data_IF_003461321058
#
_entry.id   IF_003461321058
#
_cell.length_a   1.000
_cell.length_b   1.000
_cell.length_c   1.000
_cell.angle_alpha   90.00
_cell.angle_beta   90.00
_cell.angle_gamma   90.00
#
_symmetry.space_group_name_H-M   'P 1'
#
loop_
_entity.id
_entity.type
_entity.pdbx_description
1 polymer ?
#
# COMPACT_ATOMS: atom_id res chain seq x y z
N UNK A 1 -19.58 -30.81 29.20
CA UNK A 1 -19.10 -29.13 29.28
C UNK A 1 -18.78 -28.56 28.16
N UNK A 2 -19.56 -27.44 28.27
CA UNK A 2 -20.26 -26.23 26.90
C UNK A 2 -19.21 -25.39 26.98
N UNK A 3 -18.20 -25.00 26.32
CA UNK A 3 -17.24 -24.08 26.46
C UNK A 3 -18.15 -23.01 25.72
N UNK A 4 -18.52 -21.96 26.04
CA UNK A 4 -18.78 -20.75 25.71
C UNK A 4 -18.08 -19.72 24.82
N UNK A 5 -18.97 -19.58 23.67
CA UNK A 5 -17.83 -18.50 22.26
C UNK A 5 -18.71 -17.44 22.98
N UNK A 6 -17.10 -16.53 23.15
CA UNK A 6 -17.41 -14.73 23.27
C UNK A 6 -17.27 -14.24 22.32
N UNK A 7 -18.56 -13.15 21.86
CA UNK A 7 -18.41 -12.77 20.85
C UNK A 7 -17.04 -11.93 20.34
N UNK A 8 -16.45 -11.91 19.71
CA UNK A 8 -14.93 -11.35 19.05
C UNK A 8 -15.20 -9.85 19.07
N UNK A 9 -14.90 -8.97 20.09
CA UNK A 9 -14.57 -7.22 20.20
C UNK A 9 -13.92 -6.72 19.08
N UNK A 10 -14.27 -6.27 17.81
CA UNK A 10 -14.37 -5.89 17.18
C UNK A 10 -14.14 -4.39 18.22
N UNK A 11 -12.61 -4.04 18.14
CA UNK A 11 -12.05 -2.90 18.18
C UNK A 11 -11.89 -1.91 17.78
N UNK A 12 -13.24 -1.18 16.94
CA UNK A 12 -12.90 0.07 16.63
C UNK A 12 -13.20 1.25 17.59
N UNK A 13 -11.84 1.48 17.92
CA UNK A 13 -11.54 2.63 18.60
C UNK A 13 -12.14 4.22 18.56
N UNK A 14 -13.48 3.92 18.44
CA UNK A 14 -13.81 5.45 18.87
C UNK A 14 -13.62 5.95 19.73
N UNK A 15 -13.04 7.10 19.33
CA UNK A 15 -12.55 8.35 20.66
C UNK A 15 -14.12 9.22 20.87
N UNK A 16 -14.47 8.40 22.39
CA UNK A 16 -15.95 8.51 22.59
C UNK A 16 -15.64 10.82 22.60
N UNK A 17 -16.47 11.68 22.91
CA UNK A 17 -16.23 12.54 22.47
C UNK A 17 -16.67 13.08 24.02
N UNK A 18 -15.69 13.05 24.90
CA UNK A 18 -15.65 13.47 26.28
C UNK A 18 -16.82 15.32 26.05
N UNK A 19 -17.96 15.29 26.33
CA UNK A 19 -18.40 16.24 26.45
C UNK A 19 -18.00 17.30 27.39
N UNK A 20 -17.30 18.67 27.29
CA UNK A 20 -16.78 19.55 28.11
C UNK A 20 -17.70 19.95 27.69
N UNK A 21 -18.94 20.63 29.34
CA UNK A 21 -19.79 21.44 28.43
C UNK A 21 -19.18 22.83 28.55
N UNK A 22 -19.18 24.04 27.61
CA UNK A 22 -19.02 25.11 28.06
C UNK A 22 -19.96 25.77 27.55
N UNK A 23 -20.64 26.67 28.07
CA UNK A 23 -21.71 27.69 27.88
C UNK A 23 -21.41 28.14 26.83
N UNK A 24 -22.11 28.27 26.10
CA UNK A 24 -22.43 29.50 24.85
C UNK A 24 -21.79 29.10 23.61
N UNK A 25 -21.77 28.22 23.02
CA UNK A 25 -21.42 27.82 21.66
C UNK A 25 -22.51 27.04 20.96
N UNK A 26 -23.29 26.77 20.26
CA UNK A 26 -23.97 25.97 19.46
C UNK A 26 -23.12 25.21 18.65
N UNK A 27 -22.10 24.26 18.97
CA UNK A 27 -21.42 23.47 18.81
C UNK A 27 -22.37 22.84 17.02
N UNK A 28 -22.48 22.99 15.47
CA UNK A 28 -22.42 21.78 14.90
C UNK A 28 -21.89 20.82 14.40
N UNK A 29 -22.06 19.74 15.73
CA UNK A 29 -20.86 18.57 15.27
C UNK A 29 -21.02 18.02 13.75
N UNK A 30 -19.79 18.68 13.51
CA UNK A 30 -19.67 18.75 11.90
C UNK A 30 -19.51 16.66 11.95
N UNK A 31 -20.47 15.85 11.02
CA UNK A 31 -19.91 14.63 10.81
C UNK A 31 -19.13 14.63 9.97
N UNK A 32 -18.19 14.20 10.12
CA UNK A 32 -16.88 13.82 9.24
C UNK A 32 -17.48 13.36 7.97
N UNK A 33 -17.66 13.82 7.20
CA UNK A 33 -17.60 13.19 5.58
C UNK A 33 -16.38 12.34 4.93
N UNK A 34 -16.21 11.22 5.15
CA UNK A 34 -14.87 10.59 3.67
C UNK A 34 -15.31 10.83 2.80
N UNK A 35 -14.59 11.15 2.00
CA UNK A 35 -14.48 11.88 0.95
C UNK A 35 -13.06 10.62 -0.33
N UNK A 36 -12.22 10.24 0.64
CA UNK A 36 -10.89 9.75 0.06
C UNK A 36 -11.03 7.94 0.89
N UNK A 37 -10.58 7.30 0.30
CA UNK A 37 -9.94 5.80 0.85
C UNK A 37 -8.56 5.15 0.16
N UNK A 38 -7.61 5.76 1.09
CA UNK A 38 -5.96 5.37 0.51
C UNK A 38 -6.22 4.02 0.66
N UNK A 39 -5.78 2.77 -0.05
CA UNK A 39 -5.14 1.67 0.25
C UNK A 39 -3.96 1.21 0.35
N UNK A 40 -3.31 0.36 0.97
CA UNK A 40 -2.21 -0.51 1.22
C UNK A 40 -2.34 -1.07 -0.56
N UNK A 41 -1.08 -1.25 -0.45
CA UNK A 41 -1.34 -2.33 -1.61
C UNK A 41 -0.74 -3.83 -1.20
N UNK A 42 0.26 -4.66 -1.15
CA UNK A 42 0.93 -6.21 -0.95
C UNK A 42 -0.01 -6.55 0.45
N UNK A 43 -0.64 -7.50 0.76
CA UNK A 43 -1.03 -7.71 2.76
C UNK A 43 -2.26 -7.34 2.27
N UNK A 44 -2.73 -6.27 1.59
CA UNK A 44 -4.32 -5.59 1.02
C UNK A 44 -5.02 -5.88 -0.07
N UNK A 45 -4.58 -5.53 -0.93
CA UNK A 45 -5.28 -5.49 -2.15
C UNK A 45 -4.99 -7.12 -3.12
N UNK A 46 -3.70 -6.87 -2.30
CA UNK A 46 -2.75 -8.61 -3.56
C UNK A 46 -1.82 -9.26 -2.51
N UNK A 47 -2.10 -10.65 -2.88
CA UNK A 47 -0.47 -11.05 -2.34
C UNK A 47 0.26 -11.56 -3.52
N UNK A 48 1.31 -12.23 -3.08
CA UNK A 48 2.32 -13.35 -3.92
C UNK A 48 1.96 -14.40 -4.15
N UNK A 49 1.82 -15.13 -5.02
CA UNK A 49 1.26 -16.32 -5.43
C UNK A 49 1.75 -17.30 -5.03
N UNK A 50 3.19 -17.31 -4.79
CA UNK A 50 3.82 -18.36 -3.86
C UNK A 50 5.09 -17.17 -2.73
N UNK A 51 5.85 -17.83 -2.72
CA UNK A 51 6.69 -17.34 -1.40
C UNK A 51 7.51 -16.47 -2.21
N UNK A 52 8.68 -15.70 -1.89
CA UNK A 52 10.23 -14.52 -2.33
C UNK A 52 11.05 -15.58 -2.68
N UNK A 53 11.08 -16.96 -2.02
CA UNK A 53 11.82 -17.41 -1.95
C UNK A 53 11.59 -18.34 -3.15
N UNK A 54 10.76 -18.71 -3.09
CA UNK A 54 10.14 -19.82 -4.80
C UNK A 54 10.35 -18.99 -6.01
N UNK A 55 10.33 -17.88 -6.10
CA UNK A 55 10.39 -16.74 -7.22
C UNK A 55 11.86 -16.34 -7.63
N UNK A 56 12.21 -16.63 -6.64
CA UNK A 56 13.72 -16.26 -6.56
C UNK A 56 14.83 -17.32 -6.98
N UNK A 57 14.54 -18.77 -6.97
CA UNK A 57 14.77 -19.79 -6.99
C UNK A 57 14.18 -20.12 -8.62
N UNK A 58 12.63 -19.88 -8.76
CA UNK A 58 12.55 -19.93 -10.42
C UNK A 58 13.52 -18.88 -11.49
N UNK A 59 13.99 -17.80 -10.77
CA UNK A 59 14.86 -16.31 -11.60
C UNK A 59 16.02 -17.01 -11.79
N UNK A 60 16.70 -18.02 -10.74
CA UNK A 60 17.83 -18.84 -10.69
C UNK A 60 17.81 -19.74 -11.90
N UNK A 61 17.12 -20.49 -11.67
CA UNK A 61 17.30 -21.53 -12.96
C UNK A 61 16.75 -20.93 -14.37
N UNK A 62 16.14 -19.61 -14.48
CA UNK A 62 15.92 -18.92 -15.73
C UNK A 62 17.49 -18.48 -16.26
N UNK A 63 18.34 -17.64 -15.30
CA UNK A 63 19.68 -17.50 -15.56
C UNK A 63 20.80 -18.71 -14.93
N UNK A 64 20.71 -19.76 -14.94
CA UNK A 64 21.47 -21.10 -14.99
C UNK A 64 21.92 -21.45 -13.22
N UNK A 65 21.29 -20.88 -12.35
CA UNK A 65 21.14 -20.92 -11.05
C UNK A 65 20.71 -22.11 -10.06
N UNK A 66 21.25 -23.03 -10.00
CA UNK A 66 20.09 -23.99 -9.05
C UNK A 66 20.31 -23.21 -7.39
N UNK A 67 19.17 -22.62 -6.97
CA UNK A 67 19.12 -21.76 -5.76
C UNK A 67 18.34 -22.99 -4.78
N UNK A 68 18.55 -22.96 -3.53
CA UNK A 68 17.07 -23.27 -2.83
C UNK A 68 16.39 -22.42 -2.32
N UNK A 69 15.12 -22.24 -3.02
CA UNK A 69 14.10 -21.32 -2.43
C UNK A 69 13.65 -21.47 -1.27
N UNK A 70 13.72 -22.12 -0.14
CA UNK A 70 13.41 -22.06 1.50
C UNK A 70 14.97 -20.99 2.13
N UNK A 71 15.99 -21.66 1.50
CA UNK A 71 17.13 -20.86 1.76
C UNK A 71 16.97 -19.05 1.57
N UNK A 72 16.28 -19.19 0.43
CA UNK A 72 16.81 -18.07 -0.24
C UNK A 72 15.00 -16.88 0.32
N UNK A 73 14.15 -17.73 1.01
CA UNK A 73 13.08 -16.93 1.50
C UNK A 73 13.77 -17.44 3.00
N UNK A 74 14.29 -17.70 3.57
CA UNK A 74 14.60 -17.34 4.94
C UNK A 74 15.87 -16.37 5.12
N UNK A 75 16.98 -15.67 4.21
CA UNK A 75 17.79 -15.06 3.77
C UNK A 75 17.12 -14.02 3.23
N UNK A 76 15.97 -13.87 2.94
CA UNK A 76 14.94 -12.87 2.30
C UNK A 76 14.32 -12.07 3.80
N UNK A 77 13.67 -12.46 4.57
CA UNK A 77 13.15 -12.46 5.45
C UNK A 77 14.12 -11.60 6.76
N UNK A 78 15.43 -12.31 6.50
CA UNK A 78 16.61 -11.94 7.70
C UNK A 78 16.95 -10.67 7.01
N UNK A 79 17.06 -10.21 5.49
CA UNK A 79 17.87 -8.94 5.39
C UNK A 79 17.12 -8.05 5.28
N UNK A 80 15.24 -8.37 5.27
CA UNK A 80 14.18 -7.68 5.33
C UNK A 80 14.34 -6.64 6.95
N UNK A 81 14.37 -7.42 7.63
CA UNK A 81 14.12 -7.31 9.20
C UNK A 81 15.21 -6.44 9.23
N UNK A 82 16.73 -6.50 8.67
CA UNK A 82 17.41 -5.93 9.09
C UNK A 82 17.76 -4.41 8.90
N UNK A 83 16.85 -4.47 7.36
CA UNK A 83 16.96 -2.90 6.57
C UNK A 83 16.71 -2.06 7.72
N UNK A 84 17.61 -0.61 7.46
CA UNK A 84 17.48 0.52 8.58
C UNK A 84 16.13 1.17 7.31
N UNK A 85 15.33 1.88 8.55
CA UNK A 85 14.47 2.81 8.17
C UNK A 85 14.71 3.73 7.40
N UNK A 86 14.51 4.11 6.05
CA UNK A 86 14.97 5.48 5.62
C UNK A 86 14.42 6.80 6.37
N UNK A 87 15.09 7.87 6.00
CA UNK A 87 14.37 8.96 6.69
C UNK A 87 14.00 10.21 5.47
N UNK A 88 12.71 10.61 5.36
CA UNK A 88 12.23 11.15 4.30
C UNK A 88 12.96 12.14 3.83
N UNK A 89 12.88 12.33 2.30
CA UNK A 89 13.76 13.03 1.65
C UNK A 89 12.62 14.17 0.84
N UNK A 90 13.03 15.30 0.39
CA UNK A 90 12.13 16.50 -0.10
C UNK A 90 11.89 15.95 -1.82
N UNK A 91 13.25 15.39 -2.32
CA UNK A 91 12.88 14.81 -3.79
C UNK A 91 12.47 13.21 -4.05
N UNK A 92 11.91 12.97 -5.62
CA UNK A 92 12.11 11.40 -5.67
C UNK A 92 13.07 11.00 -5.22
N UNK A 93 13.39 9.43 -4.80
CA UNK A 93 14.67 8.36 -5.02
C UNK A 93 14.92 8.25 -6.11
N UNK A 94 16.48 8.44 -6.35
CA UNK A 94 17.11 8.02 -7.52
C UNK A 94 17.11 6.19 -7.87
N UNK A 95 17.06 6.46 -8.94
CA UNK A 95 16.39 5.33 -9.81
C UNK A 95 15.18 4.40 -9.35
N UNK A 96 14.09 5.54 -8.78
CA UNK A 96 13.05 4.38 -8.58
C UNK A 96 13.00 3.41 -7.43
N UNK A 97 14.28 3.74 -6.49
CA UNK A 97 14.65 2.43 -5.55
C UNK A 97 15.00 1.44 -5.95
N UNK A 98 15.23 1.09 -7.25
CA UNK A 98 15.74 -0.10 -7.94
C UNK A 98 17.45 -0.04 -6.99
N UNK A 99 18.46 0.85 -6.81
CA UNK A 99 19.39 0.48 -6.02
C UNK A 99 18.78 -0.13 -4.42
N UNK A 100 18.44 -0.02 -3.94
CA UNK A 100 18.03 -0.16 -2.54
C UNK A 100 17.50 -1.63 -2.83
N UNK A 101 16.78 -1.85 -3.91
CA UNK A 101 16.25 -3.15 -4.20
C UNK A 101 17.66 -4.05 -4.54
N UNK A 102 18.70 -3.58 -5.46
CA UNK A 102 19.80 -4.53 -5.47
C UNK A 102 20.47 -4.40 -4.30
N UNK A 103 20.61 -3.78 -3.02
CA UNK A 103 21.00 -4.23 -1.96
C UNK A 103 20.40 -5.59 -1.09
N UNK A 104 19.64 -5.36 -1.05
CA UNK A 104 18.80 -5.94 -0.51
C UNK A 104 18.97 -7.77 -1.26
N UNK A 105 18.57 -7.65 -2.50
CA UNK A 105 19.07 -8.86 -3.30
C UNK A 105 20.13 -9.60 -2.84
N UNK A 106 21.37 -8.27 -2.98
CA UNK A 106 22.67 -8.93 -2.84
C UNK A 106 22.90 -9.87 -0.99
N UNK A 107 22.30 -9.03 -0.01
CA UNK A 107 22.64 -9.67 0.75
C UNK A 107 22.09 -11.02 0.87
N UNK A 108 21.14 -11.38 0.29
CA UNK A 108 20.14 -12.39 0.01
C UNK A 108 21.66 -13.67 -0.43
N UNK A 109 21.71 -13.27 -1.56
CA UNK A 109 22.93 -14.38 -2.78
C UNK A 109 23.96 -14.08 -1.64
N UNK A 110 24.73 -13.41 -1.10
CA UNK A 110 25.99 -13.37 -0.04
C UNK A 110 25.40 -14.07 0.84
N UNK A 111 24.26 -15.10 1.31
CA UNK A 111 23.95 -15.89 2.65
C UNK A 111 23.59 -16.90 1.39
N UNK A 112 23.12 -16.95 0.58
CA UNK A 112 22.44 -18.68 -0.08
C UNK A 112 24.04 -18.66 -1.42
N UNK A 113 24.30 -18.32 -1.74
CA UNK A 113 25.57 -18.33 -3.06
C UNK A 113 26.68 -17.33 -2.62
N UNK A 114 27.55 -17.17 -1.50
CA UNK A 114 28.47 -16.62 -1.42
C UNK A 114 29.57 -16.68 -2.67
N UNK A 115 29.61 -17.35 -3.30
CA UNK A 115 30.72 -17.91 -4.43
C UNK A 115 30.18 -17.11 -5.43
N UNK A 116 28.66 -16.90 -6.06
CA UNK A 116 28.49 -16.22 -7.16
C UNK A 116 29.67 -14.85 -7.46
N UNK A 117 29.85 -14.92 -9.12
CA UNK A 117 30.48 -13.77 -9.61
C UNK A 117 29.28 -12.59 -9.51
N UNK A 118 30.25 -11.52 -9.71
CA UNK A 118 29.18 -10.46 -9.65
C UNK A 118 28.67 -10.16 -10.99
N UNK A 119 28.73 -10.58 -12.11
CA UNK A 119 28.25 -10.65 -13.40
C UNK A 119 26.65 -11.43 -13.19
N UNK A 120 26.91 -13.21 -12.25
CA UNK A 120 25.73 -13.48 -12.01
C UNK A 120 25.25 -12.98 -11.24
N UNK A 121 25.52 -12.19 -10.32
CA UNK A 121 24.28 -10.91 -9.26
C UNK A 121 24.03 -10.64 -9.85
N UNK A 122 24.58 -9.58 -10.82
CA UNK A 122 24.04 -8.31 -11.42
C UNK A 122 22.60 -9.15 -12.47
N UNK A 123 23.55 -10.22 -13.50
CA UNK A 123 22.52 -10.40 -14.05
C UNK A 123 20.70 -11.57 -13.41
N UNK A 124 21.26 -12.20 -12.01
CA UNK A 124 20.36 -12.90 -11.39
C UNK A 124 19.44 -11.46 -10.50
N UNK A 125 19.73 -10.30 -10.29
CA UNK A 125 19.15 -9.00 -10.19
C UNK A 125 18.50 -8.20 -10.76
N UNK A 126 18.44 -8.08 -12.03
CA UNK A 126 18.15 -7.55 -13.40
C UNK A 126 16.84 -8.58 -13.47
N UNK A 127 17.22 -9.38 -13.80
CA UNK A 127 15.76 -10.30 -14.15
C UNK A 127 14.82 -11.00 -12.68
N UNK A 128 15.75 -10.44 -11.67
CA UNK A 128 14.75 -10.81 -10.67
C UNK A 128 14.07 -9.49 -10.19
N UNK A 129 14.31 -8.17 -10.43
CA UNK A 129 13.71 -7.08 -10.22
C UNK A 129 12.89 -6.66 -11.38
N UNK A 130 12.83 -7.11 -12.62
CA UNK A 130 11.65 -7.50 -13.83
C UNK A 130 10.40 -8.61 -13.21
N UNK A 131 11.13 -9.65 -12.74
CA UNK A 131 10.08 -10.69 -12.70
C UNK A 131 9.16 -10.04 -11.99
N UNK A 132 9.03 -9.27 -11.03
CA UNK A 132 8.55 -9.21 -9.45
C UNK A 132 7.26 -8.21 -10.01
N UNK A 133 7.42 -7.56 -11.38
CA UNK A 133 6.07 -7.21 -12.33
C UNK A 133 5.60 -7.96 -13.17
N UNK A 134 5.97 -8.80 -13.34
CA UNK A 134 5.32 -10.30 -14.43
C UNK A 134 4.03 -10.23 -14.06
N UNK A 135 3.02 -10.74 -15.06
CA UNK A 135 1.21 -10.73 -15.11
C UNK A 135 1.54 -12.67 -14.35
N UNK A 136 0.74 -12.84 -13.34
CA UNK A 136 0.94 -13.85 -12.49
C UNK A 136 1.47 -13.75 -10.77
N UNK A 137 2.53 -13.31 -10.91
CA UNK A 137 3.69 -13.31 -9.72
C UNK A 137 2.51 -12.86 -8.38
N UNK A 138 1.50 -11.72 -9.06
CA UNK A 138 0.90 -11.15 -7.98
C UNK A 138 -0.34 -11.35 -8.15
N UNK A 139 -1.99 -12.03 -7.00
CA UNK A 139 -2.91 -12.27 -7.04
C UNK A 139 -3.63 -10.96 -6.50
N UNK A 140 -4.93 -10.87 -6.58
CA UNK A 140 -5.89 -9.68 -6.08
C UNK A 140 -6.33 -11.11 -4.91
N UNK A 141 -6.67 -10.74 -3.80
CA UNK A 141 -7.90 -11.42 -2.65
C UNK A 141 -9.48 -11.46 -3.10
N UNK A 142 -9.57 -12.85 -3.20
CA UNK A 142 -11.26 -12.63 -4.27
C UNK A 142 -12.02 -11.32 -4.01
N UNK A 143 -12.32 -10.95 -2.79
CA UNK A 143 -13.15 -9.47 -2.46
C UNK A 143 -13.11 -8.52 -3.09
N UNK A 144 -11.66 -8.19 -3.47
CA UNK A 144 -11.23 -6.98 -3.94
C UNK A 144 -11.60 -6.24 -4.81
N UNK A 145 -12.11 -6.71 -6.39
CA UNK A 145 -12.69 -6.32 -7.08
C UNK A 145 -14.17 -6.02 -6.74
N UNK A 146 -14.94 -6.28 -6.45
CA UNK A 146 -16.28 -6.41 -6.21
C UNK A 146 -16.64 -4.99 -4.59
N UNK A 147 -15.57 -4.77 -4.23
CA UNK A 147 -15.26 -3.84 -2.94
C UNK A 147 -14.51 -2.69 -3.83
N UNK A 148 -13.89 -2.56 -5.01
CA UNK A 148 -13.43 -1.37 -5.39
C UNK A 148 -14.79 -1.14 -6.18
N UNK A 149 -15.52 -1.84 -6.87
CA UNK A 149 -17.04 -1.65 -8.01
C UNK A 149 -17.42 -0.79 -7.33
N UNK A 150 -17.70 -1.37 -5.75
CA UNK A 150 -18.93 -0.89 -4.72
C UNK A 150 -18.79 0.81 -4.19
N UNK A 151 -17.14 0.81 -4.40
CA UNK A 151 -16.66 2.17 -3.59
C UNK A 151 -16.36 3.03 -4.79
N UNK A 152 -15.80 3.34 -5.11
CA UNK A 152 -15.11 3.84 -6.52
C UNK A 152 -16.67 4.84 -6.95
N UNK A 153 -18.00 4.59 -7.07
CA UNK A 153 -18.80 6.16 -7.71
C UNK A 153 -19.35 6.33 -6.11
N UNK A 154 -18.90 6.31 -5.39
CA UNK A 154 -18.63 7.03 -3.83
C UNK A 154 -17.73 7.81 -3.24
N UNK A 155 -16.25 6.99 -3.39
CA UNK A 155 -15.20 7.91 -2.76
C UNK A 155 -14.40 7.89 -3.72
N UNK A 156 -13.21 9.20 -3.51
CA UNK A 156 -11.88 8.63 -4.15
C UNK A 156 -10.99 7.61 -3.88
N UNK A 157 -10.92 6.92 -4.52
CA UNK A 157 -10.18 5.81 -4.09
C UNK A 157 -8.28 6.19 -4.68
N UNK A 158 -7.44 5.89 -3.99
CA UNK A 158 -5.90 6.02 -4.38
C UNK A 158 -5.48 4.64 -3.38
N UNK A 159 -4.12 4.25 -4.24
CA UNK A 159 -3.37 3.31 -3.62
C UNK A 159 -2.30 4.23 -2.61
N UNK A 160 -1.73 3.51 -1.55
CA UNK A 160 -0.18 4.26 -1.10
C UNK A 160 0.39 3.34 -0.49
N UNK A 161 1.35 3.54 -0.97
CA UNK A 161 2.14 1.86 -0.54
C UNK A 161 4.16 2.10 -0.63
N UNK A 162 4.64 1.26 0.18
CA UNK A 162 6.25 1.62 0.44
C UNK A 162 6.33 0.50 -1.14
N UNK A 163 6.31 1.08 -2.14
CA UNK A 163 6.54 0.59 -3.68
C UNK A 163 7.81 1.35 -4.50
N UNK A 164 8.08 0.96 -5.60
CA UNK A 164 8.55 1.50 -6.75
C UNK A 164 7.47 1.99 -7.97
N UNK A 165 7.53 2.10 -9.25
CA UNK A 165 7.22 2.85 -10.55
C UNK A 165 6.48 1.15 -10.76
N UNK A 166 7.22 0.38 -10.27
CA UNK A 166 7.00 -1.05 -10.96
C UNK A 166 4.74 -1.39 -10.49
N UNK A 167 4.91 -0.90 -9.21
CA UNK A 167 3.25 -0.86 -8.31
C UNK A 167 2.60 -0.80 -9.49
N UNK A 168 2.38 0.30 -10.49
CA UNK A 168 1.26 0.88 -11.42
C UNK A 168 1.47 0.14 -12.40
N UNK A 169 2.20 -0.95 -12.87
CA UNK A 169 2.42 -2.08 -14.10
C UNK A 169 1.73 -3.25 -13.40
N UNK A 170 2.04 -3.95 -12.03
CA UNK A 170 1.10 -4.50 -11.54
C UNK A 170 -0.40 -4.15 -11.30
N UNK A 171 -1.00 -3.16 -11.20
CA UNK A 171 -2.30 -3.06 -10.87
C UNK A 171 -2.94 -3.07 -11.93
N UNK A 172 -2.18 -2.50 -13.17
CA UNK A 172 -2.86 -2.43 -14.76
C UNK A 172 -3.16 -4.58 -14.65
N UNK A 173 -1.89 -5.19 -14.64
CA UNK A 173 -2.08 -6.51 -14.59
C UNK A 173 -2.70 -7.20 -13.70
N UNK A 174 -3.31 -6.55 -12.72
CA UNK A 174 -4.04 -7.09 -11.56
C UNK A 174 -5.96 -6.97 -11.99
N UNK A 175 -6.13 -5.35 -13.12
CA UNK A 175 -7.03 -5.07 -13.81
C UNK A 175 -7.67 -3.99 -13.06
N UNK A 176 -7.03 -3.90 -11.77
CA UNK A 176 -8.08 -3.00 -11.06
C UNK A 176 -6.99 -1.18 -11.20
N UNK A 177 -6.49 -0.98 -11.74
CA UNK A 177 -5.87 0.47 -11.66
C UNK A 177 -6.97 1.50 -12.35
N UNK A 178 -7.92 1.10 -12.93
CA UNK A 178 -9.30 1.68 -12.99
C UNK A 178 -9.84 2.43 -12.14
N UNK A 179 -9.62 1.84 -11.32
CA UNK A 179 -10.64 2.32 -10.01
C UNK A 179 -10.04 3.47 -8.87
N UNK A 180 -8.70 3.91 -9.36
CA UNK A 180 -7.70 4.19 -7.93
C UNK A 180 -7.46 6.02 -9.64
N UNK A 181 -7.90 7.13 -8.65
CA UNK A 181 -7.49 8.34 -9.29
C UNK A 181 -5.86 8.80 -8.92
N UNK A 182 -5.48 7.93 -8.18
CA UNK A 182 -4.45 8.42 -8.06
C UNK A 182 -3.44 6.86 -7.10
N UNK A 183 -1.65 7.03 -7.49
CA UNK A 183 -1.02 6.03 -7.21
C UNK A 183 0.03 6.43 -6.20
N UNK A 184 0.05 6.14 -4.85
CA UNK A 184 0.95 7.08 -4.22
C UNK A 184 2.21 5.92 -3.89
N UNK A 185 3.42 6.32 -4.54
CA UNK A 185 4.30 5.07 -4.02
C UNK A 185 5.79 5.89 -3.19
N UNK A 186 6.24 5.20 -2.52
CA UNK A 186 7.39 6.05 -1.37
C UNK A 186 7.99 6.54 -1.99
N UNK A 187 9.07 5.40 -3.34
CA UNK A 187 9.92 6.27 -4.18
C UNK A 187 9.79 7.02 -4.40
N UNK A 188 8.27 7.75 -4.90
CA UNK A 188 8.36 8.94 -6.00
C UNK A 188 7.73 10.21 -5.17
N UNK A 189 7.34 9.92 -3.91
CA UNK A 189 6.90 10.62 -2.46
C UNK A 189 8.43 11.18 -1.59
N UNK A 190 8.78 10.28 -1.88
CA UNK A 190 10.50 10.75 -0.83
C UNK A 190 10.00 10.20 0.78
N UNK A 191 9.04 9.14 0.49
CA UNK A 191 8.78 9.07 2.08
C UNK A 191 8.62 7.72 1.85
N UNK A 192 8.37 6.95 3.17
CA UNK A 192 8.21 5.30 3.21
C UNK A 192 7.49 5.72 4.43
N UNK A 193 6.03 4.84 4.48
CA UNK A 193 5.60 4.58 6.06
C UNK A 193 6.81 3.25 6.92
N UNK A 194 6.80 3.92 8.12
CA UNK A 194 5.78 4.26 8.77
C UNK A 194 6.17 5.46 9.07
N UNK A 195 7.33 6.13 8.30
CA UNK A 195 6.92 7.55 8.16
C UNK A 195 5.49 8.20 8.28
N UNK A 196 4.68 8.88 8.99
CA UNK A 196 3.97 9.83 8.64
C UNK A 196 3.71 11.17 7.77
N UNK A 197 4.83 11.28 7.81
CA UNK A 197 5.52 11.96 6.06
C UNK A 197 4.40 11.63 5.10
N UNK A 198 4.69 10.34 4.36
CA UNK A 198 4.66 9.84 2.77
C UNK A 198 2.77 10.32 2.76
N UNK A 199 1.82 9.92 4.51
CA UNK A 199 0.75 10.71 4.38
C UNK A 199 0.44 12.09 4.29
N UNK A 200 1.37 12.81 4.87
CA UNK A 200 1.10 13.93 4.69
C UNK A 200 1.57 14.83 3.44
N UNK A 201 2.35 14.32 2.80
CA UNK A 201 2.58 14.57 1.29
C UNK A 201 1.22 13.97 0.47
N UNK A 202 0.77 12.51 0.04
CA UNK A 202 -0.55 12.60 -0.06
C UNK A 202 -1.43 13.13 0.03
N UNK A 203 -2.01 13.83 1.16
CA UNK A 203 -3.08 14.87 1.23
C UNK A 203 -2.77 15.88 0.68
N UNK A 204 -1.70 16.43 0.81
CA UNK A 204 -1.14 17.39 -0.16
C UNK A 204 -1.51 17.13 -1.41
N UNK A 205 -1.28 16.26 -1.65
CA UNK A 205 -1.56 16.03 -3.52
C UNK A 205 -3.14 15.78 -3.59
N UNK A 206 -3.76 15.20 -3.00
CA UNK A 206 -5.28 14.98 -3.23
C UNK A 206 -6.38 16.33 -2.45
N UNK A 207 -5.59 17.27 -1.63
CA UNK A 207 -6.80 19.21 -1.46
C UNK A 207 -7.80 18.29 -0.54
N UNK A 208 -7.05 17.40 0.41
CA UNK A 208 -8.11 16.90 1.41
C UNK A 208 -7.51 16.88 3.22
N UNK A 209 -8.38 17.64 4.13
CA UNK A 209 -7.75 17.36 5.13
C UNK A 209 -7.65 15.29 6.00
N UNK A 210 -6.86 15.45 6.90
CA UNK A 210 -6.76 14.04 7.25
C UNK A 210 -8.03 13.87 7.63
N UNK A 211 -8.88 14.09 8.52
CA UNK A 211 -9.72 13.38 8.86
C UNK A 211 -11.46 13.16 8.52
N UNK A 212 -10.95 13.83 6.59
CA UNK A 212 -11.89 13.49 5.65
C UNK A 212 -11.20 12.20 4.74
N UNK A 213 -9.93 11.38 5.04
CA UNK A 213 -9.11 10.73 4.57
C UNK A 213 -9.32 9.31 5.63
N UNK A 214 -10.15 8.46 5.03
CA UNK A 214 -9.72 7.05 5.95
C UNK A 214 -8.57 6.03 4.78
N UNK A 215 -7.56 5.68 5.74
CA UNK A 215 -6.75 4.48 5.19
C UNK A 215 -7.41 3.07 5.62
N UNK A 216 -6.73 2.18 4.88
CA UNK A 216 -6.75 0.65 4.74
C UNK A 216 -5.88 -0.20 4.45
N UNK A 217 -5.31 -0.71 5.53
CA UNK A 217 -3.95 -1.55 5.05
C UNK A 217 -3.75 -2.58 6.44
N UNK A 218 -3.24 -3.12 6.23
CA UNK A 218 -2.64 -4.56 7.15
C UNK A 218 -2.00 -4.71 7.94
N UNK A 219 -0.60 -3.79 8.09
CA UNK A 219 0.65 -3.76 8.70
C UNK A 219 0.25 -2.51 10.33
N UNK A 220 0.61 -3.00 11.50
CA UNK A 220 0.46 -2.41 12.65
C UNK A 220 1.30 -1.28 12.29
N UNK A 221 2.14 -1.33 12.09
CA UNK A 221 3.56 0.10 12.46
C UNK A 221 2.92 1.09 11.39
N UNK A 222 3.16 0.01 9.80
CA UNK A 222 3.35 0.71 8.47
C UNK A 222 2.38 1.68 8.06
N UNK A 223 0.81 0.96 8.55
CA UNK A 223 -0.45 1.26 8.19
C UNK A 223 -1.19 2.05 9.47
N UNK A 224 -1.13 1.19 10.54
CA UNK A 224 -2.22 1.95 11.21
C UNK A 224 -1.56 2.82 12.33
N UNK A 225 -0.71 2.57 12.55
CA UNK A 225 -0.03 3.61 13.70
C UNK A 225 0.51 5.10 12.84
N UNK A 226 0.99 4.82 11.62
CA UNK A 226 1.75 5.51 10.72
C UNK A 226 0.20 6.58 10.02
N UNK A 227 -0.84 6.39 9.95
CA UNK A 227 -1.67 6.32 9.45
C UNK A 227 -2.47 7.91 10.39
N UNK A 228 -2.62 6.81 11.48
CA UNK A 228 -2.62 7.54 12.61
C UNK A 228 -2.48 9.05 13.29
N UNK A 229 -1.10 8.67 12.80
CA UNK A 229 -0.24 10.10 13.04
C UNK A 229 -0.39 10.77 12.73
N UNK A 230 -0.24 11.09 11.15
CA UNK A 230 -0.42 12.04 10.09
C UNK A 230 -2.12 11.92 10.65
N UNK A 231 -2.90 11.67 11.63
CA UNK A 231 -4.43 12.16 11.49
C UNK A 231 -6.03 11.37 10.44
N UNK A 232 -5.37 10.76 10.24
CA UNK A 232 -6.21 9.71 8.98
C UNK A 232 -7.09 9.00 10.09
N UNK A 233 -8.20 8.32 9.58
CA UNK A 233 -9.15 7.41 9.70
C UNK A 233 -8.78 6.18 9.39
N UNK A 234 -8.60 4.83 10.48
CA UNK A 234 -7.99 3.74 9.63
C UNK A 234 -8.68 2.74 10.26
N UNK A 235 -9.00 1.91 9.13
CA UNK A 235 -9.55 0.67 9.36
C UNK A 235 -8.13 -0.29 8.87
N UNK A 236 -8.04 -1.29 10.16
CA UNK A 236 -7.43 -2.77 10.22
C UNK A 236 -7.95 -3.41 9.64
N UNK A 237 -6.87 -4.05 8.70
CA UNK A 237 -7.22 -5.19 7.89
C UNK A 237 -6.16 -5.80 8.98
N UNK A 238 -6.52 -7.11 8.95
CA UNK A 238 -5.98 -8.43 10.17
C UNK A 238 -6.84 -9.67 9.56
N UNK A 239 -6.05 -10.18 8.22
CA UNK A 239 -6.68 -11.15 7.59
C UNK A 239 -6.02 -12.61 8.45
N UNK A 240 -6.69 -13.77 8.84
CA UNK A 240 -7.94 -13.46 7.99
C UNK A 240 -9.06 -13.55 9.10
N UNK A 241 -9.18 -12.69 10.08
CA UNK A 241 -9.73 -11.94 11.02
C UNK A 241 -10.92 -11.56 10.37
N UNK A 242 -10.60 -10.64 9.58
CA UNK A 242 -11.26 -9.53 8.87
C UNK A 242 -11.34 -9.33 7.25
N UNK A 243 -11.43 -8.93 6.43
CA UNK A 243 -12.05 -8.58 5.14
C UNK A 243 -11.84 -7.35 4.59
N UNK A 244 -11.49 -7.05 3.07
CA UNK A 244 -11.86 -5.85 2.80
C UNK A 244 -13.74 -5.48 2.57
N UNK A 245 -14.37 -6.73 2.80
CA UNK A 245 -15.90 -6.46 2.93
C UNK A 245 -16.47 -5.50 3.93
N UNK A 246 -15.06 -5.54 4.88
CA UNK A 246 -15.86 -4.90 6.37
C UNK A 246 -15.78 -3.24 6.07
N UNK A 247 -15.07 -3.06 5.31
CA UNK A 247 -15.38 -1.95 4.77
C UNK A 247 -16.47 -1.29 4.23
N UNK A 248 -17.35 -1.93 3.50
CA UNK A 248 -18.46 -1.52 2.74
C UNK A 248 -19.38 -1.53 4.41
N UNK A 249 -19.31 -2.31 5.04
CA UNK A 249 -20.48 -2.00 6.57
C UNK A 249 -19.78 -1.03 7.16
N UNK A 250 -18.69 -0.91 6.91
CA UNK A 250 -17.99 0.44 7.76
C UNK A 250 -18.92 1.72 7.21
N UNK A 251 -18.45 1.96 6.16
CA UNK A 251 -18.84 3.27 5.14
C UNK A 251 -20.27 3.46 5.31
N UNK A 252 -21.34 2.21 5.46
CA UNK A 252 -22.36 1.98 5.10
C UNK A 252 -22.91 2.81 5.77
N UNK A 253 -22.42 2.68 7.28
CA UNK A 253 -22.93 3.08 8.51
C UNK A 253 -23.49 4.57 8.94
N UNK A 254 -22.83 5.57 8.47
CA UNK A 254 -22.00 6.64 8.41
C UNK A 254 -21.82 8.17 7.18
N UNK A 255 -22.13 7.51 6.53
CA UNK A 255 -22.46 8.36 4.87
C UNK A 255 -23.11 8.19 3.76
N UNK A 256 -23.97 9.66 3.86
CA UNK A 256 -24.69 9.43 2.63
C UNK A 256 -24.05 10.82 1.49
N UNK A 257 -22.81 10.25 1.31
CA UNK A 257 -22.51 11.72 0.50
C UNK A 257 -23.31 12.03 -0.66
N UNK A 258 -23.89 13.28 -1.09
CA UNK A 258 -23.99 13.49 -2.17
C UNK A 258 -23.14 13.13 -3.38
N UNK A 259 -23.67 12.68 -4.63
CA UNK A 259 -22.17 12.55 -5.51
C UNK A 259 -21.57 13.85 -6.14
N UNK A 260 -20.12 14.09 -6.00
CA UNK A 260 -19.65 15.33 -6.08
C UNK A 260 -19.75 15.62 -7.91
N UNK A 261 -20.17 16.16 -8.57
CA UNK A 261 -20.26 16.30 -10.41
C UNK A 261 -18.42 16.25 -10.48
N UNK A 262 -18.20 14.74 -11.05
CA UNK A 262 -16.71 14.91 -11.96
C UNK A 262 -16.40 15.87 -12.61
N UNK A 263 -15.55 16.77 -12.20
CA UNK A 263 -15.02 17.95 -12.81
C UNK A 263 -12.97 17.38 -13.60
N UNK A 264 -13.63 16.96 -14.58
CA UNK A 264 -12.15 16.50 -15.19
C UNK A 264 -11.10 17.88 -15.76
N UNK A 265 -10.40 18.39 -14.96
CA UNK A 265 -9.33 19.13 -15.20
C UNK A 265 -8.97 18.66 -16.84
N UNK A 266 -9.25 19.42 -17.98
CA UNK A 266 -8.26 18.97 -19.02
C UNK A 266 -7.05 19.13 -19.06
N UNK A 267 -6.41 18.27 -19.21
CA UNK A 267 -4.92 18.34 -19.52
C UNK A 267 -4.10 19.72 -20.38
N UNK A 268 -3.51 20.26 -19.72
CA UNK A 268 -3.03 21.68 -20.64
C UNK A 268 -2.40 21.17 -21.95
N UNK A 269 -2.82 21.62 -23.15
CA UNK A 269 -2.86 21.65 -24.33
C UNK A 269 -1.17 22.11 -24.91
N UNK A 270 -0.49 21.24 -25.33
CA UNK A 270 0.93 21.63 -25.87
C UNK A 270 0.72 22.61 -26.72
N UNK A 271 0.87 24.01 -27.21
CA UNK A 271 0.69 24.93 -28.22
C UNK A 271 1.86 24.48 -28.85
N UNK A 272 1.64 24.19 -30.08
CA UNK A 272 2.76 24.07 -31.15
C UNK A 272 3.43 25.65 -31.60
N UNK A 273 4.85 25.32 -31.38
CA UNK A 273 5.92 26.00 -32.03
C UNK A 273 5.76 26.48 -33.84
N UNK A 274 4.76 27.38 -34.18
CA UNK A 274 5.15 27.17 -35.50
C UNK A 274 6.56 28.57 -35.62
N UNK A 275 7.12 28.08 -36.76
CA UNK A 275 8.45 29.01 -36.88
C UNK A 275 9.47 28.82 -36.87
#
# INVERSE_FOLDING_TARGET
MVACCRPLDVSVERLSPRSVAYAGCTRNVCIEVIRAILFDAAGTLFFLTKTVGDHYAYVGREVGLDLNAQELDRAFHAAWQQKPRRMAIDDPRENDDKGWWRELVGHVIDQVAPSLSEIDRDNFFEVAYEHFAEPGVWELYPEVPGVLEELAPRFRLAVISNFDGRLRLILQHLGISKFFSQVFISSELGADKPDPEIFRRALNLIDLNANEVLHVGDDPERDWKAAKAAGLLVLRLDRPRNSLRDLLSWVGRDSNPEPTPKTFGAAPSNGGLQD
#
